data_IF_626537030813
#
_entry.id   IF_626537030813
#
_cell.length_a   1.000
_cell.length_b   1.000
_cell.length_c   1.000
_cell.angle_alpha   90.00
_cell.angle_beta   90.00
_cell.angle_gamma   90.00
#
_symmetry.space_group_name_H-M   'P 1'
#
loop_
_entity.id
_entity.type
_entity.pdbx_description
1 polymer ?
#
# COMPACT_ATOMS: atom_id res chain seq x y z
N UNK A 1 20.17 0.86 18.77
CA UNK A 1 20.21 1.42 17.13
C UNK A 1 19.48 2.53 17.04
N UNK A 2 19.93 3.70 16.82
CA UNK A 2 18.92 4.67 16.44
C UNK A 2 17.88 4.81 15.34
N UNK A 3 16.63 4.81 15.97
CA UNK A 3 15.82 4.37 15.05
C UNK A 3 15.36 5.22 13.35
N UNK A 4 15.36 4.74 12.00
CA UNK A 4 15.34 5.21 10.95
C UNK A 4 14.72 4.72 10.07
N UNK A 5 13.28 4.84 10.13
CA UNK A 5 11.91 4.19 10.06
C UNK A 5 11.82 4.95 8.02
N UNK A 6 11.37 3.67 7.45
CA UNK A 6 10.97 3.89 6.30
C UNK A 6 10.03 4.12 5.55
N UNK A 7 9.37 4.65 4.49
CA UNK A 7 8.07 4.78 3.97
C UNK A 7 8.36 3.37 2.94
N UNK A 8 7.32 3.16 2.42
CA UNK A 8 7.45 1.81 1.42
C UNK A 8 5.73 1.59 0.50
N UNK A 9 5.40 1.34 -0.56
CA UNK A 9 4.89 1.31 -1.58
C UNK A 9 4.94 -0.05 -2.20
N UNK A 10 4.14 -0.90 -1.91
CA UNK A 10 3.40 -2.07 -2.43
C UNK A 10 2.43 -2.42 -3.70
N UNK A 11 3.02 -2.24 -4.82
CA UNK A 11 1.38 -2.59 -5.93
C UNK A 11 1.77 -4.30 -5.98
N UNK A 12 0.89 -4.85 -5.88
CA UNK A 12 0.09 -6.34 -6.22
C UNK A 12 -0.49 -6.09 -8.21
N UNK A 13 0.17 -6.80 -8.60
CA UNK A 13 -0.24 -7.12 -9.87
C UNK A 13 -1.75 -7.70 -10.18
N UNK A 14 -2.20 -8.14 -9.63
CA UNK A 14 -3.24 -9.04 -9.12
C UNK A 14 -4.67 -8.30 -8.55
N UNK A 15 -3.97 -7.29 -7.83
CA UNK A 15 -4.84 -6.64 -7.25
C UNK A 15 -5.34 -5.48 -8.13
N UNK A 16 -6.32 -5.95 -9.29
CA UNK A 16 -6.90 -4.62 -9.98
C UNK A 16 -8.06 -5.63 -10.40
N UNK A 17 -9.38 -4.55 -9.79
CA UNK A 17 -10.34 -4.64 -10.00
C UNK A 17 -11.53 -3.84 -10.69
N UNK A 18 -12.78 -4.78 -11.03
CA UNK A 18 -13.80 -3.63 -11.88
C UNK A 18 -14.49 -3.32 -10.30
N UNK A 19 -15.33 -2.17 -10.72
CA UNK A 19 -16.02 -1.77 -9.78
C UNK A 19 -16.97 -2.91 -8.88
N UNK A 20 -17.68 -3.71 -9.79
CA UNK A 20 -18.42 -4.76 -8.93
C UNK A 20 -17.60 -5.49 -8.92
N UNK A 21 -16.21 -6.13 -9.18
CA UNK A 21 -15.29 -6.93 -8.25
C UNK A 21 -15.02 -6.38 -7.40
N UNK A 22 -14.67 -4.93 -6.76
CA UNK A 22 -14.28 -4.89 -5.67
C UNK A 22 -15.12 -4.57 -4.85
N UNK A 23 -16.67 -4.44 -5.10
CA UNK A 23 -17.83 -4.61 -4.03
C UNK A 23 -17.95 -6.11 -3.36
N UNK A 24 -17.14 -7.00 -4.35
CA UNK A 24 -16.84 -8.43 -3.33
C UNK A 24 -15.65 -8.92 -3.03
N UNK A 25 -14.33 -7.39 -2.95
CA UNK A 25 -13.41 -7.81 -2.21
C UNK A 25 -13.64 -7.53 -0.39
N UNK A 26 -12.81 -8.58 0.30
CA UNK A 26 -12.92 -8.23 1.34
C UNK A 26 -11.27 -7.75 1.71
N UNK A 27 -11.12 -6.62 2.33
CA UNK A 27 -9.68 -5.70 2.29
C UNK A 27 -8.87 -6.23 3.77
N UNK A 28 -9.78 -7.82 4.78
CA UNK A 28 -9.32 -7.77 5.59
C UNK A 28 -8.35 -9.14 5.11
N UNK A 29 -8.90 -9.92 4.07
CA UNK A 29 -8.38 -11.57 3.01
C UNK A 29 -7.00 -10.62 2.43
N UNK A 30 -7.32 -9.33 1.64
CA UNK A 30 -6.25 -9.17 1.33
C UNK A 30 -4.65 -8.44 1.95
N UNK A 31 -4.99 -7.75 3.06
CA UNK A 31 -4.09 -7.82 4.37
C UNK A 31 -3.78 -8.92 5.22
N UNK A 32 -4.34 -9.98 5.10
CA UNK A 32 -4.08 -11.39 5.66
C UNK A 32 -3.17 -12.09 4.54
N UNK A 33 -3.30 -11.99 2.97
CA UNK A 33 -2.44 -12.13 2.15
C UNK A 33 -0.81 -11.91 1.90
N UNK A 34 -0.63 -10.32 2.72
CA UNK A 34 0.40 -9.49 2.30
C UNK A 34 0.88 -9.85 4.17
N UNK A 35 0.19 -10.54 5.09
CA UNK A 35 1.05 -10.72 6.30
C UNK A 35 1.65 -11.87 6.24
N UNK A 36 1.03 -12.75 5.34
CA UNK A 36 1.19 -14.49 5.08
C UNK A 36 2.75 -14.13 4.23
N UNK A 37 2.87 -13.15 3.18
CA UNK A 37 4.27 -13.21 2.37
C UNK A 37 5.39 -12.70 3.73
N UNK A 38 4.79 -11.61 4.58
CA UNK A 38 5.87 -11.16 5.87
C UNK A 38 6.25 -12.23 6.65
N UNK A 39 5.31 -13.25 6.88
CA UNK A 39 5.48 -14.25 7.50
C UNK A 39 6.44 -15.35 6.88
N UNK A 40 6.33 -15.48 5.53
CA UNK A 40 7.49 -16.44 4.80
C UNK A 40 8.69 -15.71 4.74
N UNK A 41 8.88 -14.30 4.90
CA UNK A 41 10.31 -13.55 4.72
C UNK A 41 10.73 -13.86 6.18
N UNK A 42 10.13 -14.38 7.80
CA UNK A 42 10.53 -14.49 8.94
C UNK A 42 10.27 -12.90 9.33
N UNK A 43 9.17 -12.62 9.17
CA UNK A 43 9.21 -11.09 10.12
C UNK A 43 8.98 -11.13 11.36
N UNK A 44 8.63 -12.29 12.25
CA UNK A 44 8.29 -11.81 13.88
C UNK A 44 9.76 -12.19 14.11
N UNK A 45 10.42 -12.38 13.41
CA UNK A 45 12.06 -12.81 14.57
C UNK A 45 12.85 -11.65 14.22
N UNK A 46 12.46 -10.45 13.47
CA UNK A 46 12.69 -9.51 13.18
C UNK A 46 12.71 -8.32 13.88
N UNK A 47 14.00 -7.28 14.35
CA UNK A 47 13.71 -6.07 15.74
C UNK A 47 13.04 -5.17 14.75
N UNK A 48 12.44 -4.65 15.15
CA UNK A 48 11.33 -3.18 14.76
C UNK A 48 10.09 -3.43 14.76
N UNK A 49 9.33 -2.49 13.34
CA UNK A 49 8.16 -2.72 13.44
C UNK A 49 7.69 -2.78 11.88
N UNK A 50 6.02 -2.84 11.49
CA UNK A 50 5.62 -2.74 10.38
C UNK A 50 4.13 -2.24 10.58
N UNK A 51 3.80 -0.94 9.71
CA UNK A 51 2.41 -0.38 10.29
C UNK A 51 2.36 -0.50 8.88
N UNK A 52 1.13 -0.56 8.08
CA UNK A 52 0.20 -0.92 6.64
C UNK A 52 -0.96 -0.56 6.57
N UNK A 53 -1.25 0.44 5.65
CA UNK A 53 -2.49 0.71 5.27
C UNK A 53 -3.03 0.42 3.82
N UNK A 54 -4.03 0.16 3.33
CA UNK A 54 -5.02 -0.55 2.24
C UNK A 54 -4.95 0.90 1.49
N UNK A 55 -4.59 0.92 -0.28
CA UNK A 55 -5.02 2.45 -0.79
C UNK A 55 -5.38 1.51 -2.21
N UNK A 56 -5.61 2.74 -3.07
CA UNK A 56 -6.12 2.63 -4.42
C UNK A 56 -6.04 3.67 -5.09
N UNK A 57 -5.90 3.49 -6.32
CA UNK A 57 -6.40 4.24 -7.38
C UNK A 57 -7.26 4.22 -8.15
N UNK A 58 -7.99 5.05 -8.95
CA UNK A 58 -9.15 4.27 -10.34
C UNK A 58 -8.27 4.78 -11.59
N UNK A 59 -7.93 4.01 -11.94
CA UNK A 59 -7.70 3.89 -13.31
C UNK A 59 -8.99 4.22 -14.83
N UNK A 60 -9.14 5.54 -15.09
CA UNK A 60 -10.08 6.16 -15.87
C UNK A 60 -9.99 5.33 -17.32
N UNK A 61 -8.63 4.64 -17.52
CA UNK A 61 -8.81 4.50 -19.07
C UNK A 61 -9.03 2.82 -18.98
N UNK A 62 -9.18 2.18 -18.05
CA UNK A 62 -9.37 1.16 -17.91
C UNK A 62 -10.71 0.69 -16.89
N UNK A 63 -10.77 1.50 -16.42
CA UNK A 63 -12.22 1.80 -15.57
C UNK A 63 -11.98 0.88 -14.24
N UNK A 64 -10.78 0.52 -13.78
CA UNK A 64 -10.33 -0.48 -12.75
C UNK A 64 -9.92 0.30 -11.87
N UNK A 65 -10.17 -0.39 -10.10
CA UNK A 65 -9.50 0.43 -9.41
C UNK A 65 -8.02 -0.89 -8.51
N UNK A 66 -7.21 0.13 -9.08
CA UNK A 66 -5.54 -0.57 -8.67
C UNK A 66 -5.32 -0.48 -7.16
N UNK A 67 -5.31 -1.30 -6.34
CA UNK A 67 -5.33 -1.36 -4.74
C UNK A 67 -4.06 -1.75 -4.54
N UNK A 68 -3.40 -1.04 -3.33
CA UNK A 68 -1.61 -0.75 -3.57
C UNK A 68 -1.88 -1.21 -1.98
N UNK A 69 -0.56 -1.29 -1.24
CA UNK A 69 -0.22 -0.94 -0.06
C UNK A 69 0.69 0.09 0.36
N UNK A 70 0.44 1.36 1.29
CA UNK A 70 1.15 2.24 1.97
C UNK A 70 1.74 1.78 3.08
N UNK A 71 2.85 1.61 3.43
CA UNK A 71 3.21 1.34 4.91
C UNK A 71 5.02 2.28 5.14
N UNK A 72 5.19 1.85 6.55
CA UNK A 72 6.33 2.54 7.20
C UNK A 72 7.13 1.08 7.91
N UNK A 73 8.41 0.76 7.40
CA UNK A 73 9.36 -0.45 8.30
C UNK A 73 10.34 0.76 9.31
N UNK A 74 10.53 -0.20 9.97
CA UNK A 74 11.65 0.28 11.20
C UNK A 74 12.42 -1.18 11.37
N UNK A 75 13.99 -0.38 11.89
CA UNK A 75 14.89 -2.09 12.32
C UNK A 75 15.08 -2.79 10.83
N UNK A 76 15.29 -4.23 11.53
CA UNK A 76 15.30 -5.26 10.73
C UNK A 76 14.19 -5.62 9.47
N UNK A 77 13.05 -4.83 9.56
CA UNK A 77 12.28 -5.39 9.46
C UNK A 77 12.25 -4.52 8.10
N UNK A 78 12.75 -3.21 7.80
CA UNK A 78 13.29 -2.85 6.60
C UNK A 78 13.45 -3.14 5.39
N UNK A 79 14.37 -4.26 5.99
CA UNK A 79 15.16 -5.08 5.27
C UNK A 79 14.45 -6.41 5.10
N UNK A 80 13.15 -7.07 5.66
CA UNK A 80 12.29 -8.12 5.28
C UNK A 80 11.37 -6.91 3.91
N UNK A 81 11.25 -5.66 3.94
CA UNK A 81 10.40 -5.25 3.21
C UNK A 81 11.25 -5.00 1.81
N UNK A 82 12.49 -4.72 1.91
CA UNK A 82 13.26 -5.01 0.71
C UNK A 82 13.77 -6.44 -0.05
N UNK A 83 13.93 -7.52 0.88
CA UNK A 83 14.02 -8.39 0.44
C UNK A 83 12.74 -9.03 -0.05
N UNK A 84 11.61 -8.53 -0.11
CA UNK A 84 10.42 -9.11 -1.21
C UNK A 84 10.61 -8.97 -2.55
N UNK A 85 11.51 -8.02 -2.92
CA UNK A 85 11.99 -7.76 -4.36
C UNK A 85 12.24 -8.87 -4.76
N UNK A 86 12.89 -9.67 -4.17
CA UNK A 86 13.54 -10.75 -5.01
C UNK A 86 12.60 -11.77 -5.21
N UNK A 87 11.03 -11.89 -4.63
CA UNK A 87 10.36 -12.95 -4.51
C UNK A 87 9.89 -12.83 -6.31
N UNK A 88 9.44 -13.76 -7.00
CA UNK A 88 8.96 -13.62 -8.57
C UNK A 88 7.77 -12.87 -8.79
N UNK A 89 6.94 -12.39 -7.32
CA UNK A 89 5.61 -11.92 -7.73
C UNK A 89 6.00 -10.30 -7.75
N UNK A 90 7.28 -10.22 -7.51
CA UNK A 90 7.45 -8.70 -7.36
C UNK A 90 9.02 -7.90 -7.79
N UNK A 91 8.89 -9.04 -9.04
CA UNK A 91 10.42 -9.13 -9.49
C UNK A 91 9.78 -7.92 -10.84
N UNK A 92 10.88 -7.04 -10.51
CA UNK A 92 10.62 -5.84 -11.76
C UNK A 92 10.40 -6.72 -13.29
N UNK A 93 9.20 -6.27 -13.99
CA UNK A 93 9.03 -6.53 -15.49
C UNK A 93 9.32 -5.69 -16.29
N UNK A 94 9.58 -5.45 -16.92
CA UNK A 94 10.58 -4.17 -17.78
C UNK A 94 9.92 -4.07 -18.64
N UNK A 95 8.82 -5.59 -18.86
CA UNK A 95 8.70 -6.12 -20.66
C UNK A 95 6.72 -5.61 -20.50
N UNK A 96 6.57 -5.25 -18.99
CA UNK A 96 4.84 -5.14 -19.10
C UNK A 96 5.03 -3.94 -17.80
N UNK A 97 5.86 -3.13 -17.43
CA UNK A 97 5.68 -2.25 -16.31
C UNK A 97 6.71 -1.50 -16.17
N UNK A 98 6.40 -0.21 -16.31
CA UNK A 98 7.90 1.03 -16.27
C UNK A 98 8.20 0.79 -14.80
N UNK A 99 7.38 0.23 -13.84
CA UNK A 99 7.79 0.13 -12.30
C UNK A 99 7.71 -0.56 -11.06
N UNK A 100 9.22 -0.71 -10.84
CA UNK A 100 9.12 -1.68 -9.59
C UNK A 100 8.33 -1.61 -8.53
N UNK A 101 7.51 -3.50 -8.13
CA UNK A 101 6.42 -3.15 -7.60
C UNK A 101 6.48 -2.78 -6.04
N UNK A 102 7.89 -2.61 -5.21
CA UNK A 102 8.01 -2.57 -4.45
C UNK A 102 8.85 -1.18 -4.36
N UNK A 103 8.82 -0.03 -3.23
CA UNK A 103 9.18 1.30 -3.72
C UNK A 103 9.64 1.53 -2.04
N UNK A 104 10.53 2.03 -1.78
CA UNK A 104 11.36 1.97 -0.19
C UNK A 104 11.55 3.05 -0.44
N UNK A 105 11.74 4.05 0.35
CA UNK A 105 11.73 5.33 0.25
C UNK A 105 13.53 5.76 1.24
N UNK A 106 14.73 6.05 0.46
CA UNK A 106 15.99 5.99 0.65
C UNK A 106 16.26 7.46 1.75
N UNK A 107 15.20 8.31 1.97
CA UNK A 107 15.54 9.78 2.64
C UNK A 107 15.25 9.06 4.07
N UNK A 108 15.72 9.79 4.73
CA UNK A 108 15.94 9.68 6.53
C UNK A 108 14.11 10.05 6.87
N UNK A 109 13.26 9.47 7.52
CA UNK A 109 12.04 9.99 8.47
C UNK A 109 12.27 11.55 8.91
N UNK A 110 12.27 12.41 9.20
CA UNK A 110 12.46 13.64 10.14
C UNK A 110 11.21 13.97 10.83
N UNK A 111 10.09 13.78 10.19
CA UNK A 111 8.49 13.97 10.40
C UNK A 111 7.92 12.53 10.38
N UNK A 112 7.65 11.84 11.52
CA UNK A 112 7.00 10.54 11.89
C UNK A 112 5.59 10.61 11.60
N UNK A 113 4.97 11.33 12.55
CA UNK A 113 3.49 11.22 12.03
C UNK A 113 2.78 11.39 10.81
N UNK A 114 3.67 12.68 10.25
CA UNK A 114 3.21 12.69 8.85
C UNK A 114 2.87 11.64 7.61
N UNK A 115 4.49 10.47 7.22
CA UNK A 115 4.16 9.69 6.78
C UNK A 115 3.45 8.83 7.37
N UNK A 116 3.17 8.29 8.99
CA UNK A 116 2.24 7.30 9.36
C UNK A 116 0.40 8.04 8.99
N UNK A 117 0.08 9.32 8.97
CA UNK A 117 -1.15 9.37 8.50
C UNK A 117 -1.30 9.05 6.82
N UNK A 118 -0.14 9.54 6.25
CA UNK A 118 -0.12 9.10 4.90
C UNK A 118 -0.33 7.58 4.31
N UNK A 119 -0.55 6.89 5.64
CA UNK A 119 -0.52 5.24 4.94
C UNK A 119 -1.83 4.90 5.21
N UNK A 120 -2.40 5.52 5.77
CA UNK A 120 -4.09 5.58 6.25
C UNK A 120 -5.11 6.75 5.09
N UNK A 121 -4.34 7.45 4.30
CA UNK A 121 -5.50 8.43 3.67
C UNK A 121 -6.52 8.02 2.70
N UNK A 122 -7.54 8.48 3.12
CA UNK A 122 -8.73 8.58 2.56
C UNK A 122 -9.03 9.00 1.43
N UNK A 123 -8.21 9.82 0.59
CA UNK A 123 -8.57 10.00 -0.44
C UNK A 123 -7.79 9.00 -1.34
N UNK A 124 -8.84 7.97 -2.08
CA UNK A 124 -8.07 7.70 -3.09
C UNK A 124 -8.14 8.44 -4.52
N UNK A 125 -7.18 8.82 -5.68
CA UNK A 125 -7.31 9.64 -6.55
C UNK A 125 -8.26 8.68 -7.69
N UNK A 126 -8.59 9.42 -9.02
CA UNK A 126 -8.77 9.07 -9.88
C UNK A 126 -7.20 9.31 -10.66
N UNK A 127 -6.78 8.44 -11.85
CA UNK A 127 -5.60 8.86 -12.93
C UNK A 127 -5.91 8.11 -13.84
N UNK A 128 -5.36 8.15 -14.75
CA UNK A 128 -5.21 8.07 -16.15
C UNK A 128 -3.97 8.10 -16.87
N UNK A 129 -3.60 7.38 -17.80
CA UNK A 129 -2.27 7.48 -18.51
C UNK A 129 -2.42 8.12 -19.86
N UNK A 130 -1.89 9.34 -19.82
CA UNK A 130 -1.79 10.23 -21.35
C UNK A 130 -0.49 9.90 -21.90
N UNK A 131 -0.44 9.81 -23.34
CA UNK A 131 0.74 9.82 -24.22
C UNK A 131 1.61 11.28 -24.31
N UNK A 132 2.16 11.45 -23.82
CA UNK A 132 3.44 12.84 -23.98
C UNK A 132 4.25 12.68 -25.03
N UNK A 133 4.83 12.86 -25.97
CA UNK A 133 5.77 13.12 -26.81
C UNK A 133 6.50 11.50 -26.96
N UNK A 134 5.28 10.40 -27.37
CA UNK A 134 5.38 9.13 -27.24
C UNK A 134 5.20 8.56 -26.13
N UNK A 135 5.30 8.88 -25.08
CA UNK A 135 5.54 8.71 -23.99
C UNK A 135 4.32 8.22 -22.47
N UNK A 136 4.20 7.25 -22.18
CA UNK A 136 2.85 6.99 -21.55
C UNK A 136 3.54 7.88 -20.05
N UNK A 137 2.87 9.22 -19.66
CA UNK A 137 3.25 9.96 -18.67
C UNK A 137 1.50 9.59 -17.84
N UNK A 138 1.27 9.47 -16.11
CA UNK A 138 0.26 9.57 -15.62
C UNK A 138 -0.39 11.11 -15.61
N UNK A 139 -1.46 11.55 -15.59
CA UNK A 139 -2.60 12.54 -14.97
C UNK A 139 -2.14 13.01 -13.99
N UNK A 140 -2.29 14.50 -13.52
CA UNK A 140 -2.35 14.69 -12.10
C UNK A 140 -3.30 13.98 -11.57
N UNK A 141 -3.61 13.83 -10.14
CA UNK A 141 -4.63 13.30 -9.38
C UNK A 141 -5.54 14.05 -9.29
N UNK A 142 -7.31 13.30 -9.73
CA UNK A 142 -8.18 13.86 -9.94
C UNK A 142 -9.48 13.32 -8.77
N UNK A 143 -10.15 13.71 -8.81
CA UNK A 143 -11.62 13.29 -8.24
C UNK A 143 -12.01 11.86 -9.11
N UNK A 144 -12.35 11.29 -8.47
CA UNK A 144 -12.78 9.57 -9.35
C UNK A 144 -14.21 9.82 -9.64
N UNK A 145 -14.37 9.69 -11.19
CA UNK A 145 -15.63 9.81 -12.00
C UNK A 145 -16.53 9.19 -11.59
N UNK A 146 -18.05 10.02 -11.63
CA UNK A 146 -19.07 9.30 -11.67
C UNK A 146 -19.65 8.31 -12.24
N UNK A 147 -20.28 7.22 -11.80
CA UNK A 147 -20.63 6.50 -11.03
C UNK A 147 -19.04 5.87 -9.60
N UNK A 148 -18.60 5.73 -10.04
CA UNK A 148 -17.13 4.64 -9.75
C UNK A 148 -16.47 5.42 -8.38
N UNK A 149 -16.80 6.76 -8.03
CA UNK A 149 -16.86 7.19 -6.51
C UNK A 149 -17.15 6.45 -5.98
N UNK A 150 -18.51 7.30 -5.93
CA UNK A 150 -19.86 6.65 -5.04
C UNK A 150 -19.90 5.31 -4.77
N UNK A 151 -19.51 4.15 -5.97
CA UNK A 151 -19.28 3.13 -5.40
C UNK A 151 -18.24 2.73 -4.40
N UNK A 152 -17.26 3.12 -4.67
CA UNK A 152 -15.98 3.53 -4.11
C UNK A 152 -16.28 3.80 -2.40
N UNK A 153 -17.11 4.89 -2.13
CA UNK A 153 -17.23 5.42 -0.87
C UNK A 153 -18.54 4.36 -0.10
N UNK A 154 -19.29 3.73 -1.04
CA UNK A 154 -20.34 2.43 -0.33
C UNK A 154 -19.08 1.58 0.08
N UNK A 155 -18.12 1.07 -0.74
CA UNK A 155 -17.31 -0.25 -0.39
C UNK A 155 -16.73 0.04 0.98
N UNK A 156 -15.82 1.34 0.96
CA UNK A 156 -15.56 1.75 2.10
C UNK A 156 -16.37 2.12 3.39
N UNK A 157 -17.32 2.13 3.38
CA UNK A 157 -18.15 2.37 4.92
C UNK A 157 -18.40 1.02 5.04
N UNK A 158 -18.43 -0.32 4.46
CA UNK A 158 -18.39 -1.22 4.60
C UNK A 158 -17.72 -1.97 5.57
N UNK A 159 -16.23 -0.74 5.76
CA UNK A 159 -15.62 -2.28 6.14
C UNK A 159 -15.10 -0.51 7.49
N UNK A 160 -14.34 -1.60 8.49
CA UNK A 160 -13.33 -0.59 9.42
C UNK A 160 -11.89 -0.10 9.26
N UNK A 161 -11.33 0.95 9.80
CA UNK A 161 -10.20 1.39 9.76
C UNK A 161 -9.30 -0.30 9.70
N UNK A 162 -9.38 -0.96 10.96
CA UNK A 162 -8.83 -2.10 11.41
C UNK A 162 -8.61 -2.92 10.15
N UNK A 163 -9.80 -3.64 9.70
CA UNK A 163 -9.65 -4.23 8.25
C UNK A 163 -8.55 -4.12 6.96
N UNK A 164 -8.05 -2.74 7.44
CA UNK A 164 -7.76 -2.17 6.05
C UNK A 164 -6.18 -1.95 6.60
N UNK A 165 -5.70 -2.32 7.75
CA UNK A 165 -4.09 -1.84 8.11
C UNK A 165 -3.71 -2.94 9.04
N UNK A 166 -2.40 -3.13 8.60
CA UNK A 166 -1.40 -4.18 9.12
C UNK A 166 -0.82 -3.46 10.18
N UNK A 167 -0.49 -4.06 11.11
CA UNK A 167 0.46 -4.01 12.41
C UNK A 167 0.75 -5.23 13.19
N UNK A 168 3.00 -4.85 13.02
CA UNK A 168 3.25 -6.32 12.57
C UNK A 168 4.46 -5.69 14.03
N UNK A 169 4.77 -6.03 15.08
CA UNK A 169 6.25 -5.20 15.82
C UNK A 169 5.26 -4.12 16.88
N UNK A 170 4.19 -3.12 16.70
CA UNK A 170 3.21 -2.29 17.01
C UNK A 170 2.57 -2.38 17.53
N UNK A 171 1.91 -1.80 18.56
CA UNK A 171 0.53 -2.07 19.05
C UNK A 171 -0.26 -0.11 19.20
N UNK A 172 -1.66 -0.07 18.92
CA UNK A 172 -2.56 0.86 19.34
C UNK A 172 -2.62 0.79 20.62
N UNK A 173 -2.69 1.68 21.33
CA UNK A 173 -2.71 1.96 22.57
C UNK A 173 -3.62 3.41 23.36
N UNK A 174 -3.81 4.18 24.11
CA UNK A 174 -4.72 5.45 24.58
C UNK A 174 -3.78 6.24 24.18
N UNK A 175 -2.44 6.51 24.07
CA UNK A 175 -1.60 7.67 23.82
C UNK A 175 -1.12 7.22 22.77
N UNK A 176 -1.45 6.01 21.80
CA UNK A 176 -1.35 6.32 20.34
C UNK A 176 -0.48 4.90 20.18
N UNK A 177 0.74 5.30 19.53
CA UNK A 177 1.58 4.00 19.20
C UNK A 177 2.75 2.92 19.96
N UNK A 178 2.42 1.99 20.30
CA UNK A 178 3.89 1.51 21.32
C UNK A 178 4.39 0.51 20.49
N UNK A 179 5.86 0.35 20.45
CA UNK A 179 6.28 -1.25 20.17
C UNK A 179 6.31 -2.33 20.83
N UNK A 180 5.58 -3.65 20.50
CA UNK A 180 5.38 -4.69 21.24
C UNK A 180 6.92 -4.83 22.21
N UNK A 181 6.81 -5.29 23.24
CA UNK A 181 8.24 -5.64 24.07
C UNK A 181 8.57 -7.12 23.01
#
# INVERSE_FOLDING_TARGET
>A
MKSDPKSFTILFRDWIFTPEELWNINPHQLIRRFLRILQRADVYRKRGYIFVGLHGEFNRNTGCFHLHLHGIADGEMVNVVRGLKKLPRFRFDRKRDLRSPIRVTRLRMTNLPYPLLYTVQDWWPGRFILVRNGKPVRSRRQRIPEPYHTLLLLWLDRWSLADMILMVGIRAGKHGFAKRA
#
